data_IF_734618493362
#
_entry.id   IF_734618493362
#
_cell.length_a   1.000
_cell.length_b   1.000
_cell.length_c   1.000
_cell.angle_alpha   90.00
_cell.angle_beta   90.00
_cell.angle_gamma   90.00
#
_symmetry.space_group_name_H-M   'P 1'
#
loop_
_entity.id
_entity.type
_entity.pdbx_description
1 polymer ?
#
# COMPACT_ATOMS: atom_id res chain seq x y z
N UNK A 1 25.37 -66.57 -30.34
CA UNK A 1 25.20 -66.67 -28.92
C UNK A 1 25.72 -65.68 -28.27
N UNK A 2 25.04 -64.56 -27.63
CA UNK A 2 23.87 -64.68 -26.84
C UNK A 2 23.31 -62.94 -26.74
N UNK A 3 21.94 -62.90 -26.66
CA UNK A 3 21.55 -61.56 -26.58
C UNK A 3 21.44 -60.71 -25.19
N UNK A 4 20.88 -59.93 -25.25
CA UNK A 4 20.37 -58.79 -24.04
C UNK A 4 20.27 -57.27 -24.50
N UNK A 5 19.12 -56.59 -24.82
CA UNK A 5 17.77 -56.68 -24.87
C UNK A 5 17.97 -54.61 -24.31
N UNK A 6 17.17 -53.87 -25.14
CA UNK A 6 17.19 -52.56 -24.96
C UNK A 6 16.84 -52.27 -23.63
N UNK A 7 17.31 -50.89 -23.15
CA UNK A 7 16.24 -50.08 -22.66
C UNK A 7 16.87 -48.40 -22.68
N UNK A 8 16.21 -47.70 -23.11
CA UNK A 8 16.27 -46.40 -23.44
C UNK A 8 15.45 -45.92 -22.01
N UNK A 9 16.23 -45.17 -21.06
CA UNK A 9 15.47 -44.13 -20.36
C UNK A 9 16.42 -43.00 -19.96
N UNK A 10 15.45 -41.88 -20.79
CA UNK A 10 16.02 -40.16 -20.50
C UNK A 10 15.34 -39.77 -19.57
N UNK A 11 15.94 -39.87 -18.17
CA UNK A 11 15.66 -38.96 -16.88
C UNK A 11 15.46 -37.34 -16.91
N UNK A 12 14.53 -37.65 -17.62
CA UNK A 12 13.81 -35.84 -17.82
C UNK A 12 13.53 -35.60 -16.45
N UNK A 13 14.43 -34.94 -15.56
CA UNK A 13 13.79 -33.78 -13.99
C UNK A 13 13.26 -33.01 -14.50
N UNK A 14 11.87 -33.32 -14.67
CA UNK A 14 10.64 -32.26 -13.81
C UNK A 14 11.17 -31.19 -12.50
N UNK A 15 11.61 -30.39 -12.60
CA UNK A 15 11.65 -29.30 -11.70
C UNK A 15 10.29 -28.92 -11.71
N UNK A 16 9.35 -29.63 -11.14
CA UNK A 16 7.82 -29.13 -11.03
C UNK A 16 8.35 -28.06 -10.12
N UNK A 17 8.32 -26.45 -10.42
CA UNK A 17 8.26 -25.70 -9.70
C UNK A 17 7.21 -25.68 -8.32
N UNK A 18 6.97 -25.65 -7.10
CA UNK A 18 6.12 -25.77 -6.61
C UNK A 18 5.50 -24.11 -6.44
N UNK A 19 4.45 -24.41 -7.31
CA UNK A 19 3.42 -23.12 -7.48
C UNK A 19 2.73 -23.57 -6.48
N UNK A 20 3.19 -23.12 -4.65
CA UNK A 20 2.38 -22.96 -3.95
C UNK A 20 1.42 -22.11 -4.29
N UNK A 21 -0.08 -22.63 -4.29
CA UNK A 21 -0.89 -22.38 -5.18
C UNK A 21 -1.80 -20.88 -4.21
N UNK A 22 -1.43 -20.13 -4.99
CA UNK A 22 -1.23 -18.74 -4.20
C UNK A 22 -2.55 -18.25 -4.60
N UNK A 23 -3.81 -18.59 -4.55
CA UNK A 23 -4.72 -18.20 -5.18
C UNK A 23 -5.43 -16.34 -4.53
N UNK A 24 -5.67 -15.81 -5.71
CA UNK A 24 -6.03 -14.86 -5.22
C UNK A 24 -7.98 -14.79 -5.30
N UNK A 25 -8.36 -15.40 -5.70
CA UNK A 25 -9.75 -15.40 -5.45
C UNK A 25 -10.38 -14.77 -6.44
N UNK A 26 -12.21 -15.14 -6.72
CA UNK A 26 -12.32 -14.13 -7.88
C UNK A 26 -12.69 -12.68 -7.05
N UNK A 27 -12.54 -11.45 -7.80
CA UNK A 27 -13.40 -10.30 -7.32
C UNK A 27 -15.20 -10.34 -7.81
N UNK A 28 -15.39 -9.72 -6.45
CA UNK A 28 -17.16 -9.69 -6.30
C UNK A 28 -17.82 -8.25 -6.57
N UNK A 29 -19.03 -8.42 -6.97
CA UNK A 29 -19.70 -7.07 -6.80
C UNK A 29 -19.24 -6.02 -8.46
N UNK A 30 -19.15 -4.94 -7.91
CA UNK A 30 -18.61 -3.77 -9.47
C UNK A 30 -17.55 -4.09 -9.79
N UNK A 31 -16.18 -5.15 -8.93
CA UNK A 31 -15.24 -4.97 -9.68
C UNK A 31 -14.97 -6.52 -10.02
N UNK A 32 -15.83 -7.09 -10.82
CA UNK A 32 -15.94 -8.40 -11.06
C UNK A 32 -15.34 -8.21 -12.07
N UNK A 33 -14.57 -9.12 -12.40
CA UNK A 33 -13.84 -9.80 -13.51
C UNK A 33 -12.63 -9.00 -13.74
N UNK A 34 -11.90 -8.26 -12.73
CA UNK A 34 -10.52 -7.12 -11.75
C UNK A 34 -9.84 -8.56 -12.17
N UNK A 35 -8.71 -8.11 -13.21
CA UNK A 35 -7.59 -9.32 -13.16
C UNK A 35 -6.20 -9.08 -12.64
N UNK A 36 -5.92 -8.05 -12.50
CA UNK A 36 -4.65 -7.29 -11.74
C UNK A 36 -4.08 -7.51 -12.57
N UNK A 37 -2.94 -8.25 -12.15
CA UNK A 37 -1.29 -8.51 -12.85
C UNK A 37 -1.40 -10.30 -13.29
N UNK A 38 -2.60 -10.35 -13.35
CA UNK A 38 -2.43 -12.08 -13.38
C UNK A 38 -2.15 -13.11 -14.73
N UNK A 39 -2.20 -12.30 -15.29
CA UNK A 39 -1.08 -12.91 -16.89
C UNK A 39 0.57 -12.45 -16.73
N UNK A 40 1.05 -11.50 -15.77
CA UNK A 40 2.23 -10.83 -15.70
C UNK A 40 3.45 -11.71 -15.04
N UNK A 41 4.40 -11.49 -14.82
CA UNK A 41 5.53 -11.90 -14.33
C UNK A 41 5.24 -11.76 -12.54
N UNK A 42 5.23 -12.49 -12.07
CA UNK A 42 5.56 -13.04 -10.45
C UNK A 42 6.70 -12.18 -9.75
N UNK A 43 6.53 -11.40 -9.25
CA UNK A 43 8.21 -10.52 -8.81
C UNK A 43 7.87 -10.07 -7.21
N UNK A 44 9.61 -11.12 -6.38
CA UNK A 44 9.47 -10.88 -4.93
C UNK A 44 10.07 -9.47 -4.60
N UNK A 45 10.31 -8.35 -4.35
CA UNK A 45 11.01 -7.33 -4.19
C UNK A 45 11.74 -7.43 -2.87
N UNK A 46 12.98 -7.44 -2.68
CA UNK A 46 13.86 -7.43 -2.19
C UNK A 46 14.50 -5.98 -1.15
N UNK A 47 13.76 -4.89 -1.57
CA UNK A 47 14.03 -3.61 -1.23
C UNK A 47 13.28 -2.64 -1.55
N UNK A 48 12.97 -1.53 -0.48
CA UNK A 48 11.77 -0.71 -0.84
C UNK A 48 12.10 0.11 -2.05
N UNK A 49 12.86 0.40 -2.83
CA UNK A 49 13.36 0.65 -3.98
C UNK A 49 12.59 -0.21 -5.04
N UNK A 50 13.11 -1.57 -4.95
CA UNK A 50 12.04 -2.50 -5.90
C UNK A 50 10.64 -2.76 -5.66
N UNK A 51 9.85 -2.53 -4.56
CA UNK A 51 8.82 -2.34 -4.44
C UNK A 51 8.22 -1.50 -5.16
N UNK A 52 8.79 0.05 -4.78
CA UNK A 52 8.35 1.47 -5.52
C UNK A 52 8.75 0.67 -6.96
N UNK A 53 9.89 0.67 -8.00
CA UNK A 53 9.72 0.29 -9.11
C UNK A 53 9.08 -0.83 -10.09
N UNK A 54 8.66 -2.14 -9.20
CA UNK A 54 7.59 -2.47 -9.48
C UNK A 54 6.30 -2.12 -9.51
N UNK A 55 5.64 -1.47 -8.76
CA UNK A 55 4.25 -1.05 -8.43
C UNK A 55 4.51 -0.14 -9.44
N UNK A 56 5.51 1.05 -9.87
CA UNK A 56 5.62 1.70 -11.11
C UNK A 56 5.50 1.94 -12.50
N UNK A 57 5.73 0.58 -12.48
CA UNK A 57 5.80 -0.41 -13.93
C UNK A 57 4.90 -0.40 -14.60
N UNK A 58 4.76 -0.19 -16.16
CA UNK A 58 3.76 -0.26 -17.02
C UNK A 58 3.63 -1.63 -17.33
N UNK A 59 4.52 -3.02 -17.09
CA UNK A 59 4.57 -3.93 -17.11
C UNK A 59 3.30 -4.38 -16.22
N UNK A 60 2.59 -6.08 -17.24
CA UNK A 60 1.56 -6.48 -15.58
C UNK A 60 2.39 -6.84 -14.71
N UNK A 61 2.38 -7.10 -13.64
CA UNK A 61 3.20 -7.87 -12.50
C UNK A 61 2.21 -7.90 -11.36
N UNK A 62 2.66 -9.11 -11.01
CA UNK A 62 1.96 -10.15 -9.10
C UNK A 62 3.22 -9.60 -8.88
N UNK A 63 3.01 -8.53 -7.77
CA UNK A 63 4.38 -8.28 -7.13
C UNK A 63 3.79 -8.76 -5.37
N UNK A 64 4.59 -10.00 -4.84
CA UNK A 64 4.24 -10.57 -3.86
C UNK A 64 5.03 -10.48 -2.69
N UNK A 65 4.72 -9.88 -1.56
CA UNK A 65 5.11 -9.48 -0.11
C UNK A 65 5.05 -10.31 0.81
N UNK A 66 6.35 -11.30 0.84
CA UNK A 66 6.87 -11.96 1.41
C UNK A 66 7.57 -11.46 2.70
N UNK A 67 7.38 -10.00 3.24
CA UNK A 67 8.00 -9.73 4.32
C UNK A 67 7.58 -8.17 4.33
N UNK A 68 7.75 -7.48 6.11
CA UNK A 68 7.78 -6.08 5.57
C UNK A 68 9.06 -4.83 5.01
N UNK A 69 8.22 -4.29 4.39
CA UNK A 69 8.80 -2.76 3.69
C UNK A 69 8.50 -1.70 4.84
N UNK A 70 9.76 -1.17 5.40
CA UNK A 70 9.42 -0.29 6.07
C UNK A 70 10.30 0.97 5.97
N UNK A 71 9.42 2.24 5.54
CA UNK A 71 9.54 3.47 4.94
C UNK A 71 10.04 4.29 6.54
N UNK A 72 9.36 4.11 7.69
CA UNK A 72 9.97 5.33 8.33
C UNK A 72 11.31 5.53 8.59
N UNK A 73 11.57 6.64 8.66
CA UNK A 73 13.03 7.91 8.46
C UNK A 73 13.66 7.64 6.78
N UNK A 74 12.97 7.12 6.11
CA UNK A 74 13.43 6.65 4.66
C UNK A 74 13.73 8.52 3.76
N UNK A 75 12.66 9.28 4.35
CA UNK A 75 12.12 10.71 3.99
C UNK A 75 12.83 11.63 5.24
N UNK A 76 13.75 11.27 5.85
CA UNK A 76 13.25 12.34 7.36
C UNK A 76 12.20 12.50 7.91
N UNK A 77 12.80 13.41 8.70
CA UNK A 77 11.32 13.97 9.65
C UNK A 77 11.31 15.50 9.74
N UNK A 78 10.18 15.91 10.15
CA UNK A 78 10.15 17.71 10.03
C UNK A 78 9.19 17.96 11.04
N UNK A 79 9.92 19.20 11.76
CA UNK A 79 8.96 19.88 12.81
C UNK A 79 8.60 21.06 12.15
N UNK A 80 7.52 21.41 12.66
CA UNK A 80 6.77 22.62 11.80
C UNK A 80 5.37 23.18 12.86
N UNK A 81 4.93 24.36 12.77
CA UNK A 81 3.82 24.65 13.59
C UNK A 81 3.01 23.90 13.00
N UNK A 82 1.78 23.50 13.92
CA UNK A 82 0.72 22.31 13.45
C UNK A 82 -0.82 23.60 14.46
N UNK A 83 -1.87 22.36 14.63
CA UNK A 83 -2.97 22.92 14.53
C UNK A 83 -3.52 22.32 15.90
N UNK A 84 -3.87 22.43 17.10
CA UNK A 84 -4.40 21.70 18.26
C UNK A 84 -6.09 22.00 17.65
N UNK A 85 -6.87 21.25 17.14
CA UNK A 85 -8.67 21.58 17.24
C UNK A 85 -9.41 21.82 18.12
N UNK A 86 -10.44 22.28 18.19
CA UNK A 86 -11.67 22.24 19.71
C UNK A 86 -11.30 21.36 19.95
N UNK A 87 -12.21 20.41 19.48
CA UNK A 87 -12.43 19.09 19.70
C UNK A 87 -11.29 18.39 20.23
N UNK A 88 -10.25 18.39 19.87
CA UNK A 88 -8.55 17.65 20.80
C UNK A 88 -8.66 18.08 21.87
N UNK A 89 -8.64 19.52 21.90
CA UNK A 89 -8.81 19.92 23.38
C UNK A 89 -10.03 20.01 24.26
N UNK A 90 -10.90 19.74 23.83
CA UNK A 90 -11.93 19.29 24.76
C UNK A 90 -11.60 17.86 24.70
N UNK A 91 -11.43 16.76 23.97
CA UNK A 91 -11.05 14.86 24.39
C UNK A 91 -9.67 15.05 25.67
N UNK A 92 -8.80 16.11 25.34
CA UNK A 92 -7.36 15.74 26.37
C UNK A 92 -8.33 16.43 27.67
N UNK A 93 -9.42 17.11 27.92
CA UNK A 93 -9.77 18.28 28.89
C UNK A 93 -10.26 16.99 29.65
N UNK A 94 -10.78 16.05 29.37
CA UNK A 94 -11.68 14.84 29.72
C UNK A 94 -10.79 13.97 30.44
N UNK A 95 -9.51 14.13 30.56
CA UNK A 95 -8.47 13.14 31.16
C UNK A 95 -9.27 11.83 31.41
N UNK A 96 -8.98 11.00 29.61
CA UNK A 96 -10.24 9.55 29.95
C UNK A 96 -9.32 8.92 28.88
N UNK A 97 -7.45 9.68 29.01
CA UNK A 97 -6.63 8.82 28.65
C UNK A 97 -6.41 8.51 26.99
N UNK A 98 -7.25 9.26 26.60
CA UNK A 98 -7.44 9.52 24.86
C UNK A 98 -6.60 10.95 24.59
N UNK A 99 -5.63 10.84 23.36
CA UNK A 99 -5.00 12.38 23.43
C UNK A 99 -5.17 12.77 21.95
N UNK A 100 -5.99 12.36 21.56
CA UNK A 100 -6.69 12.82 20.09
C UNK A 100 -4.96 13.68 19.46
N UNK A 101 -5.74 13.48 17.92
CA UNK A 101 -4.79 13.70 16.82
C UNK A 101 -4.54 15.68 17.23
N UNK A 102 -3.69 15.84 16.26
CA UNK A 102 -3.33 17.44 16.22
C UNK A 102 -3.20 17.70 14.63
N UNK A 103 -3.05 18.90 13.88
CA UNK A 103 -3.01 18.68 12.15
C UNK A 103 -1.83 19.36 12.13
N UNK A 104 -1.62 18.81 10.89
CA UNK A 104 -0.48 19.83 10.30
C UNK A 104 -1.15 20.52 9.40
N UNK A 105 -0.68 21.90 9.36
CA UNK A 105 -1.03 22.85 9.10
C UNK A 105 -1.06 23.29 7.38
N UNK A 106 -1.99 23.06 6.32
CA UNK A 106 -2.13 23.47 5.23
C UNK A 106 -1.83 24.94 4.62
N UNK A 107 -1.40 25.12 3.16
CA UNK A 107 -1.46 26.29 2.70
C UNK A 107 -1.93 27.38 3.31
N UNK A 108 -2.06 28.64 3.35
CA UNK A 108 -3.12 29.60 4.23
C UNK A 108 -3.30 28.76 5.82
N UNK A 109 -2.56 28.56 6.56
CA UNK A 109 -2.83 28.82 8.01
C UNK A 109 -4.28 28.20 8.25
N UNK A 110 -4.17 28.23 9.79
CA UNK A 110 -5.48 27.79 10.46
C UNK A 110 -7.01 27.65 9.90
N UNK A 111 -7.43 28.60 9.58
CA UNK A 111 -8.06 29.39 8.54
C UNK A 111 -8.80 28.58 7.22
N UNK A 112 -7.65 27.91 6.77
CA UNK A 112 -7.44 26.95 5.52
C UNK A 112 -7.09 25.88 5.90
N UNK A 113 -6.85 25.24 6.92
CA UNK A 113 -6.73 24.01 7.08
C UNK A 113 -7.89 23.15 7.81
N UNK A 114 -8.47 22.39 6.85
CA UNK A 114 -9.43 20.93 6.80
C UNK A 114 -9.04 20.30 8.43
N UNK A 115 -9.62 20.63 9.15
CA UNK A 115 -9.31 19.82 10.52
C UNK A 115 -9.01 20.54 11.75
N UNK A 116 -8.70 21.88 11.77
CA UNK A 116 -8.11 23.16 12.47
C UNK A 116 -9.48 24.03 13.04
N UNK A 117 -10.48 23.61 13.09
CA UNK A 117 -12.08 23.93 13.61
C UNK A 117 -11.85 24.22 14.47
N UNK A 118 -11.55 26.21 15.08
CA UNK A 118 -11.33 27.10 16.29
C UNK A 118 -10.19 26.28 16.83
N UNK A 119 -8.98 26.08 16.38
CA UNK A 119 -7.35 25.66 16.97
C UNK A 119 -6.50 26.66 17.53
N UNK A 120 -5.92 25.97 18.21
CA UNK A 120 -4.68 26.94 18.64
C UNK A 120 -3.93 26.24 17.72
N UNK A 121 -2.21 27.09 17.98
CA UNK A 121 -1.17 26.88 17.79
C UNK A 121 -0.44 25.50 18.67
N UNK A 122 0.00 24.89 18.17
CA UNK A 122 0.88 23.70 18.65
C UNK A 122 1.94 23.29 17.35
N UNK A 123 3.41 22.38 17.79
CA UNK A 123 3.92 22.18 16.98
C UNK A 123 3.99 20.56 17.23
N UNK A 124 4.17 20.39 15.50
CA UNK A 124 3.99 18.60 15.23
C UNK A 124 5.48 18.41 14.55
N UNK A 125 5.47 17.28 14.93
CA UNK A 125 6.53 16.45 13.99
C UNK A 125 6.53 15.18 13.79
N UNK A 126 6.77 14.64 12.54
CA UNK A 126 6.28 13.74 11.53
C UNK A 126 7.40 13.48 10.82
N UNK A 127 6.92 12.01 10.07
CA UNK A 127 7.53 11.55 9.16
C UNK A 127 7.45 11.60 7.69
N UNK A 128 8.16 12.20 6.89
CA UNK A 128 7.78 12.75 5.64
C UNK A 128 7.48 11.65 4.91
N UNK A 129 7.94 10.51 4.69
CA UNK A 129 7.75 9.72 4.10
C UNK A 129 6.26 8.95 3.93
N UNK A 130 5.11 9.05 4.49
CA UNK A 130 3.89 8.97 4.72
C UNK A 130 2.98 10.34 4.04
N UNK A 131 3.56 11.41 3.83
CA UNK A 131 3.25 12.33 2.74
C UNK A 131 3.10 11.93 1.79
N UNK A 132 4.36 11.00 1.11
CA UNK A 132 4.28 10.78 -0.31
C UNK A 132 4.25 9.91 -0.77
N UNK A 133 2.66 9.21 -0.97
CA UNK A 133 2.48 7.80 -1.43
C UNK A 133 3.01 7.25 -2.33
N UNK A 134 3.38 5.88 -2.62
CA UNK A 134 3.39 5.24 -3.73
C UNK A 134 3.00 4.76 -4.82
N UNK A 135 3.46 4.95 -5.84
CA UNK A 135 2.57 5.22 -7.14
C UNK A 135 2.54 3.59 -7.85
N UNK A 136 1.03 3.26 -7.99
CA UNK A 136 0.64 2.14 -8.41
C UNK A 136 0.04 2.15 -9.57
N UNK A 137 0.34 1.70 -11.20
CA UNK A 137 0.04 1.76 -12.20
C UNK A 137 -1.13 0.85 -12.21
N UNK A 138 -1.90 0.87 -13.52
CA UNK A 138 -2.53 -0.27 -14.05
C UNK A 138 -1.84 -1.82 -14.03
N UNK A 139 -2.56 -2.83 -14.28
CA UNK A 139 -2.70 -4.12 -14.10
C UNK A 139 -1.47 -4.76 -13.54
N UNK A 140 -2.00 -4.54 -11.93
CA UNK A 140 -1.11 -4.67 -10.64
C UNK A 140 -1.72 -5.60 -9.78
N UNK A 141 -1.38 -6.51 -9.15
CA UNK A 141 -1.83 -7.34 -8.42
C UNK A 141 -0.47 -7.44 -7.31
N UNK A 142 -0.89 -6.56 -5.61
CA UNK A 142 -0.10 -6.47 -4.62
C UNK A 142 -0.60 -7.86 -4.01
N UNK A 143 0.31 -8.69 -3.27
CA UNK A 143 0.05 -9.36 -2.36
C UNK A 143 0.72 -9.76 -1.17
N UNK A 144 0.49 -9.66 -0.04
CA UNK A 144 1.09 -10.04 0.85
C UNK A 144 1.32 -11.75 1.74
N UNK A 145 2.59 -12.23 2.02
CA UNK A 145 2.19 -14.14 2.33
C UNK A 145 2.13 -14.12 3.69
N UNK A 146 0.82 -14.82 3.97
CA UNK A 146 0.71 -14.92 5.35
C UNK A 146 0.18 -13.82 6.33
N UNK A 147 0.85 -13.49 6.88
CA UNK A 147 1.01 -12.08 7.91
C UNK A 147 2.02 -11.32 7.11
N UNK A 148 3.28 -11.60 6.79
CA UNK A 148 4.64 -11.16 6.37
C UNK A 148 4.44 -10.01 5.76
N UNK A 149 3.71 -10.01 4.56
CA UNK A 149 3.29 -8.60 3.76
C UNK A 149 3.00 -7.51 4.31
N UNK A 150 3.75 -6.58 4.77
CA UNK A 150 3.51 -5.35 5.52
C UNK A 150 4.26 -4.33 5.04
N UNK A 151 3.54 -3.17 4.71
CA UNK A 151 4.21 -2.15 4.24
C UNK A 151 3.60 -1.24 4.82
N UNK A 152 4.99 -0.33 5.93
CA UNK A 152 4.80 0.40 7.47
C UNK A 152 5.55 1.90 6.93
N UNK A 153 4.63 3.37 7.74
CA UNK A 153 5.26 4.64 6.96
C UNK A 153 4.79 4.98 5.74
N UNK A 154 4.39 4.48 4.97
CA UNK A 154 4.14 4.47 3.09
C UNK A 154 2.86 4.14 2.80
N UNK A 155 1.91 4.80 2.29
CA UNK A 155 0.50 4.35 1.57
C UNK A 155 1.02 3.95 0.25
N UNK A 156 -0.71 4.35 -0.64
CA UNK A 156 0.09 4.06 -1.93
C UNK A 156 -1.18 5.13 -2.55
N UNK A 157 -1.23 5.27 -3.75
CA UNK A 157 -1.46 5.81 -5.14
C UNK A 157 -2.17 5.42 -5.82
N UNK A 158 -3.29 4.57 -6.08
CA UNK A 158 -3.48 3.68 -7.57
C UNK A 158 -4.14 4.76 -8.68
N UNK A 159 -3.45 4.85 -9.41
CA UNK A 159 -3.24 5.49 -10.29
C UNK A 159 -3.18 4.90 -11.98
N UNK A 160 -4.22 3.85 -12.08
CA UNK A 160 -4.55 3.03 -13.30
C UNK A 160 -5.54 2.41 -13.31
N UNK A 161 -6.17 1.61 -14.06
CA UNK A 161 -7.38 0.76 -14.15
C UNK A 161 -6.84 -1.05 -13.94
N UNK A 162 -7.58 -1.90 -13.15
CA UNK A 162 -7.08 -3.57 -13.08
C UNK A 162 -6.29 -3.49 -11.57
N UNK A 163 -6.57 -3.33 -10.97
CA UNK A 163 -5.67 -3.65 -9.79
C UNK A 163 -6.29 -3.94 -8.48
N UNK A 164 -5.42 -5.27 -8.41
CA UNK A 164 -6.07 -5.72 -6.86
C UNK A 164 -5.07 -5.63 -5.91
N UNK A 165 -5.28 -5.10 -4.92
CA UNK A 165 -4.58 -5.02 -3.50
C UNK A 165 -5.18 -6.59 -2.45
N UNK A 166 -4.24 -7.40 -2.13
CA UNK A 166 -4.73 -8.63 -1.30
C UNK A 166 -3.81 -8.76 0.01
N UNK A 167 -4.60 -9.15 1.10
CA UNK A 167 -3.82 -9.35 2.49
C UNK A 167 -2.66 -8.60 2.56
N UNK A 168 -2.25 -7.50 2.53
CA UNK A 168 -1.56 -6.96 3.34
C UNK A 168 -1.84 -5.92 3.91
N UNK A 169 -0.95 -6.07 5.15
CA UNK A 169 -1.26 -4.45 6.48
C UNK A 169 -0.60 -3.64 6.55
N UNK A 170 -1.11 -2.44 5.98
CA UNK A 170 -0.34 -1.04 5.72
C UNK A 170 -0.78 -0.03 7.03
N UNK A 171 0.69 0.29 7.95
CA UNK A 171 0.55 0.83 8.95
C UNK A 171 1.57 1.37 8.99
N UNK A 172 1.45 2.49 10.56
CA UNK A 172 2.52 3.29 10.85
C UNK A 172 2.95 4.50 9.88
N UNK A 173 1.38 5.31 9.64
CA UNK A 173 1.23 6.43 8.75
C UNK A 173 1.06 7.75 9.87
N UNK A 174 1.98 8.27 10.65
CA UNK A 174 1.88 9.21 11.15
C UNK A 174 0.88 9.26 11.97
N UNK A 175 0.31 8.59 12.51
CA UNK A 175 -1.40 8.02 13.57
C UNK A 175 -1.48 9.57 14.22
N UNK A 176 -0.61 9.77 14.83
CA UNK A 176 -0.85 11.16 15.70
C UNK A 176 -1.25 12.12 14.91
N UNK A 177 -1.42 12.41 13.89
CA UNK A 177 -1.86 13.46 13.25
C UNK A 177 -2.51 13.48 11.77
N UNK A 178 -3.72 14.69 12.08
CA UNK A 178 -4.33 14.28 10.86
C UNK A 178 -3.96 15.46 9.63
N UNK A 179 -3.79 14.51 8.11
CA UNK A 179 -3.11 15.07 7.28
C UNK A 179 -1.85 14.55 7.22
N UNK A 180 -1.36 13.42 8.30
CA UNK A 180 -0.15 12.60 7.94
C UNK A 180 0.43 11.54 7.33
N UNK A 181 -1.08 11.10 5.89
CA UNK A 181 -0.82 10.32 5.27
C UNK A 181 -1.85 9.68 5.28
N UNK A 182 -2.28 9.16 4.04
CA UNK A 182 -3.44 7.86 3.89
C UNK A 182 -2.62 6.97 3.49
N UNK A 183 -3.33 5.96 4.02
CA UNK A 183 -3.06 4.05 2.98
C UNK A 183 -3.20 3.98 1.73
N UNK A 184 -4.38 4.27 1.28
CA UNK A 184 -5.03 4.11 -0.17
C UNK A 184 -5.27 5.37 -0.74
N UNK A 185 -5.06 5.89 -1.63
CA UNK A 185 -5.61 6.76 -2.57
C UNK A 185 -6.35 6.44 -3.97
N UNK A 186 -7.54 7.13 -3.85
CA UNK A 186 -7.83 6.90 -5.14
C UNK A 186 -9.18 7.63 -5.50
N UNK A 187 -8.42 8.44 -6.69
CA UNK A 187 -9.36 10.04 -7.20
C UNK A 187 -9.62 9.88 -8.97
N UNK A 188 -9.37 8.71 -9.27
CA UNK A 188 -9.67 8.65 -11.05
C UNK A 188 -8.06 8.62 -11.79
N UNK A 189 -8.59 8.35 -12.71
CA UNK A 189 -7.24 8.92 -13.84
C UNK A 189 -8.08 10.22 -14.85
N UNK A 190 -6.63 10.55 -15.42
CA UNK A 190 -6.84 11.84 -16.25
C UNK A 190 -6.74 13.00 -15.63
N UNK A 191 -5.99 13.30 -14.51
CA UNK A 191 -6.90 14.45 -13.23
C UNK A 191 -7.97 14.53 -12.59
N UNK A 192 -8.32 13.44 -12.57
CA UNK A 192 -9.69 12.77 -11.89
C UNK A 192 -10.80 13.38 -12.60
N UNK A 193 -10.87 12.67 -14.01
CA UNK A 193 -11.81 13.35 -14.65
C UNK A 193 -12.51 11.91 -15.01
N UNK A 194 -11.69 10.68 -14.96
CA UNK A 194 -12.31 9.90 -15.62
C UNK A 194 -12.24 8.14 -14.18
N UNK A 195 -13.29 7.82 -14.12
CA UNK A 195 -13.41 6.79 -12.74
C UNK A 195 -12.27 6.01 -13.14
N UNK A 196 -11.49 5.01 -11.98
CA UNK A 196 -11.06 3.92 -12.45
C UNK A 196 -12.06 3.15 -12.36
N UNK A 197 -11.24 1.93 -12.70
CA UNK A 197 -12.41 0.65 -13.23
C UNK A 197 -11.40 -0.69 -12.98
N UNK A 198 -12.06 -1.97 -12.28
CA UNK A 198 -11.28 -2.66 -11.95
C UNK A 198 -10.72 -2.84 -11.04
N UNK A 199 -10.93 -2.55 -9.53
CA UNK A 199 -10.16 -1.80 -8.32
C UNK A 199 -10.71 -2.60 -7.69
N UNK A 200 -9.96 -3.93 -6.97
CA UNK A 200 -9.96 -4.67 -5.97
C UNK A 200 -9.11 -4.90 -4.73
N UNK A 201 -9.96 -4.47 -3.69
CA UNK A 201 -9.56 -3.98 -2.38
C UNK A 201 -9.92 -5.01 -1.59
N UNK A 202 -8.71 -6.75 -0.97
CA UNK A 202 -9.52 -7.64 -0.41
C UNK A 202 -8.59 -7.46 0.54
N UNK A 203 -8.91 -8.33 1.95
CA UNK A 203 -8.11 -8.93 3.12
C UNK A 203 -7.19 -7.90 3.09
N UNK A 204 -7.69 -6.65 3.37
CA UNK A 204 -6.47 -5.29 3.60
C UNK A 204 -6.51 -4.76 5.21
N UNK A 205 -5.43 -4.95 6.03
CA UNK A 205 -5.96 -4.22 7.39
C UNK A 205 -5.12 -3.26 6.98
N UNK A 206 -5.42 -2.28 7.55
CA UNK A 206 -5.11 -0.60 7.62
C UNK A 206 -5.40 -0.17 9.76
#
# INVERSE_FOLDING_TARGET
MGRIHFALTAALALVAKSASAFTIGTPEGLAAGTTGGGNGTVVYPTTNEELITYLNSSEPLVVVLNKTFDFRGTEGTTTEPGCRPQYTRECIAKNNGFKSQDVILQKGGMANTGGCDNGTETTVTYDRAALKRMTVKGDKTIRGIGKSGVIMGKGMTLNGHNIIVQNIHITELNHHLVWGGDAIYIQGTDNSTTPMKNIWLDHIKI
#
